data_IF_655168778057
#
_entry.id   IF_655168778057
#
_cell.length_a   1.000
_cell.length_b   1.000
_cell.length_c   1.000
_cell.angle_alpha   90.00
_cell.angle_beta   90.00
_cell.angle_gamma   90.00
#
_symmetry.space_group_name_H-M   'P 1'
#
loop_
_entity.id
_entity.type
_entity.pdbx_description
1 polymer ?
#
# COMPACT_ATOMS: atom_id res chain seq x y z
N UNK A 1 -10.98 -12.63 -16.85
CA UNK A 1 -11.17 -10.89 -17.16
C UNK A 1 -9.48 -10.99 -16.36
N UNK A 2 -8.75 -10.35 -17.36
CA UNK A 2 -7.52 -10.21 -16.81
C UNK A 2 -7.34 -9.34 -15.78
N UNK A 3 -6.24 -9.23 -14.66
CA UNK A 3 -6.37 -7.94 -13.62
C UNK A 3 -5.86 -6.73 -14.49
N UNK A 4 -5.26 -6.48 -15.24
CA UNK A 4 -4.86 -5.71 -16.08
C UNK A 4 -5.84 -4.79 -16.73
N UNK A 5 -6.80 -5.22 -17.05
CA UNK A 5 -8.43 -4.87 -16.95
C UNK A 5 -9.55 -4.03 -15.63
N UNK A 6 -9.13 -4.81 -14.73
CA UNK A 6 -9.98 -4.14 -13.56
C UNK A 6 -8.87 -3.05 -13.00
N UNK A 7 -7.59 -3.25 -12.78
CA UNK A 7 -7.02 -1.85 -13.15
C UNK A 7 -6.85 -0.63 -14.11
N UNK A 8 -7.33 -0.86 -14.85
CA UNK A 8 -7.45 0.09 -15.93
C UNK A 8 -9.02 0.90 -15.83
N UNK A 9 -10.03 -0.01 -15.30
CA UNK A 9 -11.24 0.32 -14.61
C UNK A 9 -12.10 1.65 -13.71
N UNK A 10 -10.07 0.94 -12.69
CA UNK A 10 -10.57 2.14 -11.36
C UNK A 10 -10.45 3.72 -12.17
N UNK A 11 -11.09 3.99 -12.24
CA UNK A 11 -10.89 5.35 -12.79
C UNK A 11 -9.93 6.40 -12.62
N UNK A 12 -9.21 6.87 -13.69
CA UNK A 12 -8.72 8.21 -13.68
C UNK A 12 -9.42 9.10 -12.70
N UNK A 13 -9.91 8.86 -11.59
CA UNK A 13 -10.33 10.30 -10.84
C UNK A 13 -9.02 11.04 -10.26
N UNK A 14 -8.32 11.90 -10.60
CA UNK A 14 -7.99 13.03 -10.01
C UNK A 14 -7.86 13.13 -8.72
N UNK A 15 -6.43 12.46 -7.88
CA UNK A 15 -6.79 12.61 -6.89
C UNK A 15 -6.28 14.29 -6.49
N UNK A 16 -7.34 15.27 -5.88
CA UNK A 16 -7.43 15.99 -5.59
C UNK A 16 -6.87 16.24 -4.17
N UNK A 17 -6.31 17.98 -4.16
CA UNK A 17 -5.27 18.18 -2.65
C UNK A 17 -6.77 17.88 -1.29
N UNK A 18 -8.35 17.93 -1.46
CA UNK A 18 -8.71 17.67 -0.51
C UNK A 18 -8.65 15.92 -0.40
N UNK A 19 -8.81 14.87 -1.04
CA UNK A 19 -8.96 13.72 -1.01
C UNK A 19 -7.88 12.86 -0.64
N UNK A 20 -6.17 13.86 -1.31
CA UNK A 20 -4.85 13.54 -0.74
C UNK A 20 -5.32 13.62 0.91
N UNK A 21 -5.82 14.89 1.15
CA UNK A 21 -5.87 15.07 3.28
C UNK A 21 -6.33 13.72 3.38
N UNK A 22 -7.63 13.39 3.08
CA UNK A 22 -8.61 12.40 3.74
C UNK A 22 -8.12 10.68 3.72
N UNK A 23 -7.27 10.81 2.79
CA UNK A 23 -6.46 9.80 2.27
C UNK A 23 -5.06 9.28 3.45
N UNK A 24 -4.54 10.83 3.37
CA UNK A 24 -3.45 10.68 4.48
C UNK A 24 -3.63 10.32 5.80
N UNK A 25 -5.04 10.56 6.15
CA UNK A 25 -5.20 10.35 7.68
C UNK A 25 -6.14 8.58 7.38
N UNK A 26 -6.32 8.20 6.92
CA UNK A 26 -6.97 6.96 6.58
C UNK A 26 -5.35 5.83 6.62
N UNK A 27 -4.40 6.46 6.04
CA UNK A 27 -3.08 6.20 6.29
C UNK A 27 -2.33 6.18 7.96
N UNK A 28 -2.91 7.38 8.30
CA UNK A 28 -2.39 7.23 9.18
C UNK A 28 -3.03 6.66 10.61
N UNK A 29 -4.28 6.38 10.79
CA UNK A 29 -5.39 6.05 11.45
C UNK A 29 -4.98 4.26 11.20
N UNK A 30 -4.42 3.67 10.15
CA UNK A 30 -4.00 2.26 9.88
C UNK A 30 -2.83 2.12 10.83
N UNK A 31 -1.98 2.91 10.65
CA UNK A 31 -0.46 2.97 11.25
C UNK A 31 -0.89 2.57 12.53
N UNK A 32 -1.40 3.74 13.51
CA UNK A 32 -1.92 3.28 14.41
C UNK A 32 -2.79 2.73 15.23
N UNK A 33 -3.54 1.29 14.30
CA UNK A 33 -4.18 0.53 14.63
C UNK A 33 -3.45 -0.54 15.49
N UNK A 34 -3.29 -1.45 16.01
CA UNK A 34 -2.66 -2.53 17.23
C UNK A 34 -1.89 -3.09 16.69
N UNK A 35 -2.43 -3.61 15.63
CA UNK A 35 -1.48 -4.31 14.31
C UNK A 35 -1.04 -3.15 13.09
N UNK A 36 -1.05 -2.21 13.16
CA UNK A 36 -0.54 -1.28 12.28
C UNK A 36 1.09 -0.81 11.97
N UNK A 37 1.74 -1.64 13.09
CA UNK A 37 3.06 -1.55 12.99
C UNK A 37 3.51 -2.41 11.91
N UNK A 38 3.32 -3.93 11.79
CA UNK A 38 3.83 -4.49 10.93
C UNK A 38 3.81 -4.36 9.34
N UNK A 39 2.17 -3.20 9.40
CA UNK A 39 2.47 -2.53 7.86
C UNK A 39 2.53 -1.42 7.33
N UNK A 40 4.16 -0.64 8.47
CA UNK A 40 4.31 0.37 8.50
C UNK A 40 5.54 0.58 7.52
N UNK A 41 6.22 -0.72 7.06
CA UNK A 41 7.64 -0.90 6.34
C UNK A 41 7.49 -1.93 5.21
N UNK A 42 7.56 -2.38 4.17
CA UNK A 42 8.35 -3.46 3.54
C UNK A 42 8.03 -4.77 4.39
N UNK A 43 8.03 -5.53 3.89
CA UNK A 43 7.60 -7.38 4.83
C UNK A 43 9.79 -7.17 4.74
N UNK A 44 10.12 -7.71 5.41
CA UNK A 44 11.90 -8.16 5.33
C UNK A 44 11.62 -9.74 4.95
N UNK A 45 11.31 -9.84 3.72
CA UNK A 45 11.14 -11.30 3.71
C UNK A 45 12.82 -11.69 3.71
N UNK A 46 14.00 -11.40 3.61
CA UNK A 46 15.09 -11.94 3.33
C UNK A 46 15.35 -12.56 5.25
N UNK A 47 15.08 -11.07 6.05
CA UNK A 47 15.54 -11.42 7.34
C UNK A 47 14.50 -12.59 8.09
N UNK A 48 13.42 -12.98 7.67
CA UNK A 48 12.52 -14.01 7.97
C UNK A 48 12.19 -15.44 7.25
N UNK A 49 13.41 -15.39 6.19
CA UNK A 49 13.71 -16.72 5.78
C UNK A 49 12.60 -16.84 4.98
N UNK A 50 11.89 -16.00 4.65
CA UNK A 50 10.60 -16.45 3.72
C UNK A 50 11.36 -16.77 2.24
N UNK A 51 11.58 -17.18 1.41
CA UNK A 51 11.90 -18.13 0.23
C UNK A 51 10.80 -17.94 -0.79
N UNK A 52 9.75 -18.14 -0.55
CA UNK A 52 8.92 -18.06 -1.36
C UNK A 52 7.94 -16.70 -1.81
N UNK A 53 8.34 -15.91 -0.69
CA UNK A 53 7.44 -14.64 -0.61
C UNK A 53 7.44 -13.78 -2.12
N UNK A 54 8.35 -13.57 -2.94
CA UNK A 54 7.63 -12.71 -4.00
C UNK A 54 6.99 -13.96 -5.05
N UNK A 55 6.66 -15.40 -4.83
CA UNK A 55 6.14 -16.22 -5.50
C UNK A 55 4.34 -16.10 -5.62
N UNK A 56 4.07 -15.87 -3.79
CA UNK A 56 3.07 -15.53 -3.13
C UNK A 56 2.52 -14.28 -3.45
N UNK A 57 3.88 -13.14 -2.73
CA UNK A 57 3.22 -11.99 -2.98
C UNK A 57 3.67 -11.03 -3.69
N UNK A 58 3.18 -10.65 -5.43
CA UNK A 58 3.47 -10.46 -6.57
C UNK A 58 4.05 -8.82 -6.52
N UNK A 59 3.42 -8.29 -5.82
CA UNK A 59 3.33 -7.11 -5.72
C UNK A 59 3.31 -6.38 -4.07
N UNK A 60 4.61 -6.13 -3.38
CA UNK A 60 5.15 -6.02 -2.79
C UNK A 60 4.33 -4.84 -2.21
N UNK A 61 4.03 -4.40 -0.73
CA UNK A 61 3.33 -3.40 -0.57
C UNK A 61 3.86 -2.79 0.86
N UNK A 62 3.17 -1.64 1.51
CA UNK A 62 3.14 -1.09 2.82
C UNK A 62 2.74 0.12 2.99
N UNK A 63 2.29 0.72 4.54
CA UNK A 63 1.87 1.81 4.51
C UNK A 63 2.42 3.10 4.58
N UNK A 64 3.89 2.71 4.71
CA UNK A 64 5.38 4.12 4.25
C UNK A 64 5.28 4.49 2.86
N UNK A 65 5.16 3.16 2.20
CA UNK A 65 5.37 3.43 0.37
C UNK A 65 4.05 4.25 0.10
N UNK A 66 2.26 3.56 0.49
CA UNK A 66 1.66 4.79 0.14
C UNK A 66 1.48 5.78 0.43
N UNK A 67 1.72 5.96 1.56
CA UNK A 67 1.99 7.30 2.11
C UNK A 67 2.80 8.64 1.08
N UNK A 68 3.94 7.81 1.00
CA UNK A 68 4.72 8.93 0.38
C UNK A 68 4.75 8.66 -1.07
N UNK A 69 4.08 7.90 -1.90
CA UNK A 69 2.81 8.43 -2.78
C UNK A 69 1.90 9.58 -2.76
N UNK A 70 1.12 9.40 -1.86
CA UNK A 70 -0.05 10.47 -1.33
C UNK A 70 1.02 11.83 -0.70
N UNK A 71 2.08 11.69 -0.75
CA UNK A 71 2.78 13.02 -0.73
C UNK A 71 3.27 13.59 -2.18
N UNK A 72 4.27 12.83 -2.45
CA UNK A 72 4.70 12.95 -4.15
C UNK A 72 3.59 13.35 -5.01
#
# INVERSE_FOLDING_TARGET
MPEEELVSRVAHVEITKELRSKLLKVVEACKKHKYGTEFTTPVDYIGLGLVDYLDVVRKPMDLGTLKNNLIS
#
